data_IF_677624535663
#
_entry.id   IF_677624535663
#
_cell.length_a   1.000
_cell.length_b   1.000
_cell.length_c   1.000
_cell.angle_alpha   90.00
_cell.angle_beta   90.00
_cell.angle_gamma   90.00
#
_symmetry.space_group_name_H-M   'P 1'
#
loop_
_entity.id
_entity.type
_entity.pdbx_description
1 polymer ?
#
# COMPACT_ATOMS: atom_id res chain seq x y z
N UNK A 1 9.54 -2.56 5.02
CA UNK A 1 8.84 -2.23 5.99
C UNK A 1 8.53 -3.83 6.19
N UNK A 2 8.16 -4.36 7.46
CA UNK A 2 7.92 -5.04 7.95
C UNK A 2 5.98 -5.90 7.65
N UNK A 3 6.29 -7.22 8.07
CA UNK A 3 4.46 -7.32 7.58
C UNK A 3 3.39 -6.52 8.57
N UNK A 4 4.41 -6.74 9.74
CA UNK A 4 3.37 -5.98 11.07
C UNK A 4 3.29 -4.24 10.65
N UNK A 5 4.02 -3.65 10.58
CA UNK A 5 4.23 -2.25 10.24
C UNK A 5 3.24 -1.77 8.97
N UNK A 6 3.25 -2.70 8.48
CA UNK A 6 2.31 -2.78 7.04
C UNK A 6 0.72 -2.90 7.48
N UNK A 7 0.51 -3.88 8.14
CA UNK A 7 -0.55 -3.90 9.25
C UNK A 7 -1.20 -3.26 10.13
N UNK A 8 -0.48 -2.01 11.02
CA UNK A 8 -0.62 -0.98 11.50
C UNK A 8 -0.92 -0.12 10.64
N UNK A 9 -0.45 0.23 9.59
CA UNK A 9 -0.76 1.35 8.55
C UNK A 9 -2.25 1.20 8.14
N UNK A 10 -1.55 0.09 7.56
CA UNK A 10 -3.21 -0.55 6.60
C UNK A 10 -4.85 -0.12 7.65
N UNK A 11 -4.58 -0.47 9.03
CA UNK A 11 -5.83 0.05 9.63
C UNK A 11 -6.11 1.21 10.20
N UNK A 12 -4.95 2.09 9.95
CA UNK A 12 -5.25 3.58 10.24
C UNK A 12 -5.68 4.03 8.81
N UNK A 13 -5.44 3.44 7.71
CA UNK A 13 -6.08 4.07 6.61
C UNK A 13 -7.56 3.62 6.34
N UNK A 14 -7.88 2.33 6.97
CA UNK A 14 -9.30 1.93 7.18
C UNK A 14 -9.73 2.89 8.28
N UNK A 15 -9.74 3.09 9.49
CA UNK A 15 -9.83 3.84 10.57
C UNK A 15 -9.66 5.25 10.04
N UNK A 16 -9.47 6.20 9.55
CA UNK A 16 -9.38 7.18 9.11
C UNK A 16 -10.50 7.38 7.63
N UNK A 17 -11.02 5.75 7.12
CA UNK A 17 -11.81 5.86 6.01
C UNK A 17 -11.66 6.24 4.05
N UNK A 18 -10.28 6.41 4.49
CA UNK A 18 -9.40 6.72 3.13
C UNK A 18 -9.24 5.92 1.96
N UNK A 19 -10.05 6.09 0.86
CA UNK A 19 -9.98 5.36 -0.09
C UNK A 19 -8.18 4.90 -0.37
N UNK A 20 -7.97 3.76 -0.97
CA UNK A 20 -7.02 3.18 -1.24
C UNK A 20 -6.98 2.24 -2.61
N UNK A 21 -6.05 2.23 -3.44
CA UNK A 21 -5.97 1.02 -4.26
C UNK A 21 -5.22 0.06 -4.74
N UNK A 22 -4.92 -1.01 -5.13
CA UNK A 22 -4.29 -2.07 -5.46
C UNK A 22 -2.93 -1.37 -6.64
N UNK A 23 -3.23 -0.56 -7.03
CA UNK A 23 -2.05 0.18 -8.23
C UNK A 23 -2.20 1.52 -8.33
N UNK A 24 -1.28 2.17 -8.92
CA UNK A 24 -1.03 3.69 -9.04
C UNK A 24 -2.02 4.22 -9.80
N UNK A 25 -3.09 4.20 -10.64
CA UNK A 25 -3.95 4.36 -11.96
C UNK A 25 -5.14 3.97 -10.98
N UNK A 26 -5.34 4.17 -9.94
CA UNK A 26 -7.16 4.43 -8.94
C UNK A 26 -7.73 2.72 -9.18
N UNK A 27 -7.25 1.25 -9.85
CA UNK A 27 -7.69 0.91 -10.47
C UNK A 27 -7.83 -0.16 -9.16
N UNK A 28 -8.61 -0.96 -8.56
CA UNK A 28 -8.69 -2.09 -7.32
C UNK A 28 -9.35 -1.04 -6.27
N UNK A 29 -10.49 -0.40 -6.09
CA UNK A 29 -10.55 0.64 -4.90
C UNK A 29 -10.77 -0.41 -3.92
N UNK A 30 -10.35 -0.32 -2.49
CA UNK A 30 -10.33 -1.31 -1.41
C UNK A 30 -9.78 -2.26 -1.61
N UNK A 31 -8.41 -2.91 -2.70
CA UNK A 31 -7.88 -3.47 -2.25
C UNK A 31 -6.06 -3.18 -2.28
N UNK A 32 -5.88 -4.60 -1.94
CA UNK A 32 -3.96 -4.34 -2.07
C UNK A 32 -3.44 -5.13 -3.22
N UNK A 33 -2.70 -4.94 -3.75
CA UNK A 33 -1.28 -5.68 -4.59
C UNK A 33 -0.69 -6.78 -3.62
N UNK A 34 -0.40 -7.96 -4.53
CA UNK A 34 0.90 -8.78 -3.85
C UNK A 34 1.85 -9.27 -4.73
N UNK A 35 2.26 -7.99 -5.16
CA UNK A 35 3.54 -7.41 -5.63
C UNK A 35 4.97 -7.98 -5.36
N UNK A 36 5.95 -9.05 -6.48
CA UNK A 36 7.10 -8.55 -5.95
C UNK A 36 7.00 -10.05 -4.80
N UNK A 37 5.59 -10.85 -4.47
CA UNK A 37 5.54 -11.89 -3.29
C UNK A 37 5.37 -10.88 -1.79
N UNK A 38 5.08 -10.00 -2.25
CA UNK A 38 4.53 -8.83 -0.64
C UNK A 38 3.20 -8.15 -0.61
N UNK A 39 3.21 -7.16 0.10
CA UNK A 39 1.85 -6.73 -0.30
C UNK A 39 2.41 -5.26 -0.80
N UNK A 40 0.87 -4.87 -1.26
CA UNK A 40 1.41 -3.24 -1.89
C UNK A 40 0.14 -2.12 -1.41
N UNK A 41 -0.30 -1.42 -1.38
CA UNK A 41 -1.39 -0.26 -1.48
C UNK A 41 -0.74 1.05 -1.54
N UNK A 42 -1.98 1.73 -2.69
CA UNK A 42 -1.40 3.51 -2.86
C UNK A 42 -2.56 3.92 -2.53
N UNK A 43 -2.23 5.21 -1.96
CA UNK A 43 -3.51 6.26 -0.84
C UNK A 43 -2.73 7.55 -1.36
N UNK A 44 -4.09 8.28 -1.10
CA UNK A 44 -3.60 9.77 -1.09
C UNK A 44 -3.53 9.94 0.19
N UNK A 45 -2.61 11.36 0.67
CA UNK A 45 -2.15 12.00 1.40
C UNK A 45 -3.39 13.58 1.17
N UNK A 46 -3.50 13.97 2.53
CA UNK A 46 -4.59 15.06 2.67
C UNK A 46 -4.39 16.35 1.74
N UNK A 47 -2.65 16.17 0.83
CA UNK A 47 -2.92 17.36 -0.19
C UNK A 47 -2.76 16.72 -1.58
N UNK A 48 -2.92 15.32 -1.56
CA UNK A 48 -3.57 14.55 -3.05
C UNK A 48 -2.21 14.41 -3.50
N UNK A 49 -1.61 14.05 -2.87
CA UNK A 49 -0.15 13.45 -3.02
C UNK A 49 -0.26 11.70 -2.96
N UNK A 50 0.70 11.04 -3.77
CA UNK A 50 0.46 9.33 -3.88
C UNK A 50 1.15 9.03 -3.32
N UNK A 51 0.79 8.05 -2.17
CA UNK A 51 1.57 7.36 -0.81
C UNK A 51 1.33 6.28 -1.44
N UNK A 52 2.46 5.44 -1.02
CA UNK A 52 2.75 3.95 -1.12
C UNK A 52 3.46 3.45 -0.25
N UNK A 53 2.85 1.86 0.24
CA UNK A 53 3.61 1.15 1.20
C UNK A 53 3.16 -0.02 0.33
N UNK A 54 5.25 -0.46 0.56
CA UNK A 54 5.17 -2.05 0.10
C UNK A 54 5.92 -2.71 1.27
N UNK A 55 5.76 -4.20 1.23
CA UNK A 55 6.44 -4.67 1.97
C UNK A 55 7.83 -5.41 1.85
N UNK A 56 7.85 -5.66 0.17
CA UNK A 56 8.67 -5.96 -0.09
C UNK A 56 9.18 -4.78 -1.74
N UNK A 57 10.65 -4.44 -1.77
CA UNK A 57 10.77 -3.24 -2.97
C UNK A 57 10.77 -4.00 -4.23
N UNK A 58 10.78 -2.94 -4.84
CA UNK A 58 10.89 -3.41 -6.77
C UNK A 58 11.51 -4.82 -7.02
N UNK A 59 10.90 -5.39 -7.75
CA UNK A 59 12.53 -6.68 -7.77
C UNK A 59 13.12 -7.52 -6.90
N UNK A 60 12.21 -7.55 -5.48
CA UNK A 60 12.99 -8.15 -4.52
C UNK A 60 14.01 -7.79 -3.83
N UNK A 61 14.59 -8.78 -2.64
CA UNK A 61 15.46 -8.16 -1.92
C UNK A 61 17.01 -8.79 -2.45
N UNK A 62 18.10 -8.26 -2.77
CA UNK A 62 18.84 -8.64 -3.54
C UNK A 62 19.72 -10.05 -2.37
N UNK A 63 20.19 -11.06 -3.62
CA UNK A 63 20.40 -11.92 -2.76
C UNK A 63 21.99 -12.18 -2.59
#
# INVERSE_FOLDING_TARGET
MSEDEFDAAYEKIQRYGLTYWADPRQQGVNQINHNDGGRGIYFLDPVGHYMELITVPYGGWPQ
#
